data_IF_257373079858
#
_entry.id   IF_257373079858
#
_cell.length_a   1.000
_cell.length_b   1.000
_cell.length_c   1.000
_cell.angle_alpha   90.00
_cell.angle_beta   90.00
_cell.angle_gamma   90.00
#
_symmetry.space_group_name_H-M   'P 1'
#
loop_
_entity.id
_entity.type
_entity.pdbx_description
1 polymer ?
#
# COMPACT_ATOMS: atom_id res chain seq x y z
N UNK A 1 -10.26 -16.73 46.82
CA UNK A 1 -10.85 -16.36 45.83
C UNK A 1 -10.18 -15.62 44.68
N UNK A 2 -8.96 -16.50 44.10
CA UNK A 2 -8.36 -16.30 43.09
C UNK A 2 -7.88 -16.61 41.98
N UNK A 3 -9.03 -17.21 41.42
CA UNK A 3 -9.04 -18.36 39.83
C UNK A 3 -10.16 -17.63 39.02
N UNK A 4 -10.99 -17.09 39.01
CA UNK A 4 -11.98 -16.91 38.92
C UNK A 4 -11.85 -15.30 36.89
N UNK A 5 -10.53 -14.09 37.65
CA UNK A 5 -10.39 -13.19 36.69
C UNK A 5 -9.73 -14.23 35.36
N UNK A 6 -8.87 -15.30 35.53
CA UNK A 6 -8.05 -15.48 34.31
C UNK A 6 -9.07 -16.08 32.67
N UNK A 7 -10.14 -16.75 33.53
CA UNK A 7 -11.12 -17.32 32.81
C UNK A 7 -11.75 -15.91 31.97
N UNK A 8 -12.00 -14.85 32.29
CA UNK A 8 -12.41 -13.69 31.36
C UNK A 8 -11.43 -12.86 30.85
N UNK A 9 -10.07 -12.99 31.67
CA UNK A 9 -9.09 -12.45 30.55
C UNK A 9 -8.12 -12.84 29.59
N UNK A 10 -8.82 -14.06 29.11
CA UNK A 10 -7.99 -14.79 27.95
C UNK A 10 -8.97 -14.87 26.88
N UNK A 11 -9.84 -14.63 26.90
CA UNK A 11 -10.66 -14.40 25.61
C UNK A 11 -10.98 -13.14 24.94
N UNK A 12 -10.87 -12.23 26.27
CA UNK A 12 -10.47 -10.46 25.61
C UNK A 12 -9.41 -10.23 25.22
N UNK A 13 -8.50 -11.22 25.64
CA UNK A 13 -6.74 -11.37 24.96
C UNK A 13 -6.86 -11.43 23.64
N UNK A 14 -7.72 -12.60 23.38
CA UNK A 14 -7.69 -13.04 22.28
C UNK A 14 -8.67 -12.36 21.52
N UNK A 15 -9.63 -11.97 21.54
CA UNK A 15 -10.19 -11.50 20.93
C UNK A 15 -9.99 -9.54 20.67
N UNK A 16 -9.20 -9.25 21.17
CA UNK A 16 -8.45 -7.68 21.24
C UNK A 16 -6.78 -8.08 20.03
N UNK A 17 -6.38 -8.96 20.60
CA UNK A 17 -5.64 -9.72 19.13
C UNK A 17 -6.21 -9.98 17.61
N UNK A 18 -7.10 -10.46 18.04
CA UNK A 18 -8.06 -11.14 16.29
C UNK A 18 -8.55 -9.68 15.62
N UNK A 19 -8.91 -8.97 16.69
CA UNK A 19 -9.44 -7.08 16.17
C UNK A 19 -7.79 -6.46 15.46
N UNK A 20 -6.73 -6.66 16.40
CA UNK A 20 -5.68 -5.71 15.77
C UNK A 20 -5.40 -6.79 14.31
N UNK A 21 -5.03 -8.19 14.66
CA UNK A 21 -4.41 -8.66 13.23
C UNK A 21 -5.98 -8.65 12.29
N UNK A 22 -7.26 -7.91 12.23
CA UNK A 22 -8.49 -8.21 11.23
C UNK A 22 -8.48 -7.07 10.71
N UNK A 23 -7.49 -5.77 11.02
CA UNK A 23 -8.35 -4.28 10.54
C UNK A 23 -6.49 -3.72 9.66
N UNK A 24 -7.28 -3.01 8.69
CA UNK A 24 -5.86 -2.39 7.74
C UNK A 24 -5.66 -1.35 9.19
N UNK A 25 -4.19 -0.58 8.46
CA UNK A 25 -3.32 0.46 8.66
C UNK A 25 -3.89 1.10 9.34
N UNK A 26 -3.69 1.79 10.43
CA UNK A 26 -4.41 3.34 10.82
C UNK A 26 -3.75 4.62 10.11
N UNK A 27 -2.34 4.19 9.75
CA UNK A 27 -1.66 5.60 9.17
C UNK A 27 -1.38 4.99 7.71
N UNK A 28 -0.46 5.67 6.94
CA UNK A 28 0.12 5.59 5.34
C UNK A 28 1.51 5.38 6.68
N UNK A 29 2.40 4.39 6.57
CA UNK A 29 3.93 4.28 6.48
C UNK A 29 4.73 4.83 5.38
N UNK A 30 5.85 5.57 5.35
CA UNK A 30 6.93 6.14 4.29
C UNK A 30 7.89 6.95 4.61
N UNK A 31 8.51 7.33 3.70
CA UNK A 31 9.17 8.25 3.73
C UNK A 31 8.48 9.31 2.19
N UNK A 32 8.61 10.57 2.54
CA UNK A 32 7.15 11.26 1.57
C UNK A 32 7.75 12.20 0.66
N UNK A 33 9.50 12.42 1.70
CA UNK A 33 10.24 13.65 1.14
C UNK A 33 11.50 12.95 1.51
N UNK A 34 12.72 13.56 0.62
CA UNK A 34 14.14 13.39 1.10
C UNK A 34 14.91 12.04 1.11
N UNK A 35 13.92 11.20 0.77
CA UNK A 35 14.57 9.47 0.81
C UNK A 35 15.03 9.26 -1.09
N UNK A 36 13.99 10.34 -1.96
CA UNK A 36 14.51 10.03 -3.45
C UNK A 36 16.10 10.93 -3.31
N UNK A 37 16.91 10.08 -4.31
CA UNK A 37 18.14 10.31 -4.47
C UNK A 37 18.43 10.68 -5.82
N UNK A 38 17.10 10.95 -6.91
CA UNK A 38 17.07 11.40 -7.94
C UNK A 38 16.79 12.43 -8.46
N UNK A 39 17.95 13.63 -9.21
CA UNK A 39 17.27 14.81 -9.31
C UNK A 39 16.08 14.95 -9.82
N UNK A 40 15.74 16.58 -9.97
CA UNK A 40 14.49 16.52 -10.78
C UNK A 40 14.81 16.48 -12.58
N UNK A 41 13.76 16.24 -13.04
CA UNK A 41 13.51 15.95 -15.17
C UNK A 41 12.64 16.72 -15.64
N UNK A 42 13.04 18.07 -15.27
CA UNK A 42 12.17 19.03 -15.45
C UNK A 42 11.29 19.22 -16.66
N UNK A 43 12.07 18.42 -17.83
CA UNK A 43 11.50 18.42 -19.34
C UNK A 43 10.96 16.80 -19.79
N UNK A 44 11.22 15.75 -19.13
CA UNK A 44 10.42 14.24 -19.36
C UNK A 44 9.62 14.33 -19.40
N UNK A 45 8.52 13.25 -19.85
CA UNK A 45 7.40 12.68 -20.08
C UNK A 45 7.62 11.74 -18.43
N UNK A 46 6.26 11.95 -18.16
CA UNK A 46 6.28 11.40 -16.70
C UNK A 46 5.80 9.80 -16.98
N UNK A 47 6.77 9.08 -16.59
CA UNK A 47 6.85 7.99 -16.57
C UNK A 47 6.15 6.85 -15.51
N UNK A 48 4.70 6.38 -15.54
CA UNK A 48 4.05 5.77 -14.39
C UNK A 48 3.62 3.96 -15.08
N UNK A 49 4.10 3.69 -14.10
CA UNK A 49 3.81 1.44 -13.77
C UNK A 49 3.21 1.60 -12.95
N UNK A 50 1.79 0.55 -13.21
CA UNK A 50 1.08 -0.01 -12.37
C UNK A 50 1.66 -1.51 -12.14
N UNK A 51 1.47 -2.73 -10.98
CA UNK A 51 2.06 -3.39 -10.68
C UNK A 51 1.82 -4.01 -9.56
N UNK A 52 1.12 -5.45 -9.25
CA UNK A 52 0.75 -6.49 -8.54
C UNK A 52 2.10 -7.00 -8.30
N UNK A 53 2.44 -7.43 -7.27
CA UNK A 53 4.15 -8.01 -6.89
C UNK A 53 3.97 -9.01 -6.77
N UNK A 54 2.72 -9.73 -6.53
CA UNK A 54 2.41 -11.29 -6.05
C UNK A 54 2.99 -11.20 -4.48
N UNK A 55 2.40 -11.20 -3.59
CA UNK A 55 3.34 -11.64 -2.24
C UNK A 55 3.44 -12.96 -2.26
N UNK A 56 3.13 -13.71 -2.87
CA UNK A 56 2.96 -15.23 -2.57
C UNK A 56 2.85 -15.72 -1.15
N UNK A 57 2.15 -15.18 0.03
CA UNK A 57 1.86 -15.30 1.17
C UNK A 57 1.39 -17.07 1.04
N UNK A 58 0.96 -18.47 1.74
CA UNK A 58 2.28 -18.11 2.88
C UNK A 58 4.25 -18.48 2.44
N UNK A 59 4.04 -19.05 1.68
CA UNK A 59 6.14 -19.28 0.84
C UNK A 59 6.25 -18.08 0.60
N UNK A 60 6.31 -17.16 -0.09
CA UNK A 60 7.37 -16.30 -0.11
C UNK A 60 7.80 -16.76 -1.71
N UNK A 61 7.35 -17.69 -2.36
CA UNK A 61 8.52 -18.59 -3.25
C UNK A 61 8.79 -17.42 -3.99
N UNK A 62 10.48 -17.25 -4.67
CA UNK A 62 11.31 -16.21 -4.98
C UNK A 62 10.76 -14.88 -5.33
N UNK A 63 10.46 -14.12 -3.25
CA UNK A 63 9.82 -13.01 -3.35
C UNK A 63 11.39 -12.07 -3.67
N UNK A 64 12.76 -12.63 -2.99
CA UNK A 64 13.51 -11.86 -3.32
C UNK A 64 13.93 -11.16 -4.67
N UNK A 65 14.08 -12.69 -5.22
CA UNK A 65 14.01 -12.49 -6.55
C UNK A 65 13.05 -11.23 -7.49
N UNK A 66 12.23 -11.51 -7.01
CA UNK A 66 11.06 -10.53 -8.04
C UNK A 66 11.21 -9.42 -7.48
N UNK A 67 11.48 -8.90 -6.17
CA UNK A 67 11.96 -7.46 -5.88
C UNK A 67 13.04 -7.05 -6.18
N UNK A 68 14.29 -7.82 -6.66
CA UNK A 68 15.48 -7.30 -7.17
C UNK A 68 15.33 -7.16 -8.67
N UNK A 69 14.54 -7.95 -9.70
CA UNK A 69 13.42 -7.53 -11.01
C UNK A 69 12.86 -6.23 -10.99
N UNK A 70 12.15 -6.21 -10.33
CA UNK A 70 11.07 -5.08 -9.91
C UNK A 70 11.73 -3.67 -9.74
N UNK A 71 12.97 -3.62 -9.04
CA UNK A 71 13.58 -2.77 -8.51
C UNK A 71 14.89 -2.65 -9.94
N UNK A 72 15.70 -3.63 -10.79
CA UNK A 72 15.74 -3.54 -11.49
C UNK A 72 14.88 -2.66 -12.99
N UNK A 73 14.24 -3.31 -13.49
CA UNK A 73 13.19 -2.94 -14.20
C UNK A 73 12.39 -1.05 -13.79
N UNK A 74 12.50 -0.83 -12.25
CA UNK A 74 12.13 0.72 -12.42
C UNK A 74 13.12 1.33 -12.77
N UNK A 75 14.55 0.93 -12.53
CA UNK A 75 15.65 1.81 -12.67
C UNK A 75 16.06 1.50 -14.40
N UNK A 76 15.89 0.34 -14.82
CA UNK A 76 16.13 0.10 -16.58
C UNK A 76 15.29 1.27 -17.44
N UNK A 77 13.70 1.24 -16.59
CA UNK A 77 12.62 2.54 -17.52
C UNK A 77 12.47 3.60 -17.03
N UNK A 78 13.56 4.20 -16.05
CA UNK A 78 14.09 4.92 -15.38
C UNK A 78 12.55 5.74 -14.76
N UNK A 79 11.65 4.84 -14.32
CA UNK A 79 10.32 5.51 -13.55
C UNK A 79 10.40 6.41 -12.84
N UNK A 80 9.28 7.22 -13.04
CA UNK A 80 8.92 8.36 -12.11
C UNK A 80 7.90 7.72 -10.91
N UNK A 81 6.96 7.26 -11.07
CA UNK A 81 5.72 6.84 -9.97
C UNK A 81 5.50 5.63 -10.39
N UNK A 82 5.47 5.02 -9.01
CA UNK A 82 5.35 2.82 -9.54
C UNK A 82 4.52 3.09 -8.29
N UNK A 83 2.55 2.85 -8.70
CA UNK A 83 1.91 2.13 -8.01
C UNK A 83 1.70 0.29 -7.63
N UNK A 84 1.79 -0.18 -6.55
CA UNK A 84 2.46 -1.20 -6.22
C UNK A 84 0.65 -2.19 -5.59
N UNK A 85 0.23 -3.18 -5.95
CA UNK A 85 -0.23 -3.91 -5.32
C UNK A 85 0.44 -4.98 -4.58
N UNK A 86 -0.37 -5.86 -3.49
CA UNK A 86 0.17 -6.69 -2.91
C UNK A 86 1.83 -6.45 -2.25
N UNK A 87 1.86 -5.37 -1.89
CA UNK A 87 3.27 -5.35 -1.31
C UNK A 87 3.17 -5.92 0.11
N UNK A 88 4.68 -6.70 0.52
CA UNK A 88 4.59 -7.44 1.46
C UNK A 88 5.32 -6.83 2.42
N UNK A 89 4.83 -7.34 4.02
CA UNK A 89 5.97 -7.24 5.17
C UNK A 89 6.62 -8.56 5.30
N UNK A 90 7.88 -8.74 5.41
CA UNK A 90 7.90 -10.01 5.82
C UNK A 90 8.92 -9.80 7.03
N UNK A 91 9.38 -11.29 7.45
CA UNK A 91 10.46 -10.86 8.47
C UNK A 91 11.68 -10.73 8.16
N UNK A 92 11.66 -11.41 6.47
CA UNK A 92 12.85 -11.48 6.11
C UNK A 92 13.47 -10.02 5.47
N UNK A 93 12.59 -9.80 4.79
CA UNK A 93 12.84 -8.49 3.59
C UNK A 93 11.91 -7.09 4.51
N UNK A 94 11.90 -7.00 5.46
CA UNK A 94 11.17 -5.82 6.00
C UNK A 94 9.58 -5.40 5.05
N UNK A 95 9.52 -4.22 5.00
CA UNK A 95 8.52 -3.59 4.04
C UNK A 95 9.02 -3.58 2.41
N UNK A 96 8.17 -4.43 1.67
CA UNK A 96 8.14 -4.21 0.18
C UNK A 96 8.81 -2.73 -0.44
N UNK A 97 7.98 -2.02 -0.14
CA UNK A 97 7.62 -0.33 -0.34
C UNK A 97 8.99 0.32 -0.39
N UNK A 98 9.59 0.14 1.26
CA UNK A 98 10.61 0.52 1.65
C UNK A 98 12.08 0.19 1.14
N UNK A 99 11.92 -1.12 0.92
CA UNK A 99 13.23 -1.94 0.12
C UNK A 99 13.21 -1.44 -1.29
N UNK A 100 12.14 -1.57 -1.79
CA UNK A 100 12.38 -0.85 -3.42
C UNK A 100 12.83 0.45 -3.67
N UNK A 101 12.48 1.59 -2.56
CA UNK A 101 12.40 2.83 -2.38
C UNK A 101 13.64 3.15 -2.17
N UNK A 102 14.33 2.18 -0.97
CA UNK A 102 15.85 2.16 -0.99
C UNK A 102 16.63 2.31 -2.11
N UNK A 103 16.21 1.20 -2.64
CA UNK A 103 16.87 0.67 -3.89
C UNK A 103 17.12 1.41 -5.33
N UNK A 104 16.20 2.07 -5.21
CA UNK A 104 15.79 2.75 -6.67
C UNK A 104 15.67 3.94 -6.43
N UNK A 105 16.14 4.57 -4.97
CA UNK A 105 15.90 6.07 -4.66
C UNK A 105 14.73 6.91 -4.95
N UNK A 106 13.77 6.39 -4.68
CA UNK A 106 12.31 6.89 -4.72
C UNK A 106 12.02 7.48 -3.54
N UNK A 107 10.87 8.48 -2.89
CA UNK A 107 10.03 8.53 -2.19
C UNK A 107 8.98 7.37 -2.08
N UNK A 108 8.17 6.74 -0.85
CA UNK A 108 7.22 6.17 -0.62
C UNK A 108 6.08 6.43 0.13
N UNK A 109 4.87 5.82 0.20
CA UNK A 109 3.82 5.73 0.92
C UNK A 109 3.77 4.21 0.63
N UNK A 110 3.62 3.36 1.98
CA UNK A 110 2.56 2.63 1.98
C UNK A 110 1.64 2.23 2.94
N UNK A 111 0.34 1.78 2.83
CA UNK A 111 -0.62 1.26 3.52
C UNK A 111 -1.06 -0.18 3.34
N UNK A 112 -1.15 -0.86 4.44
CA UNK A 112 -1.71 -2.28 4.85
C UNK A 112 -3.01 -1.84 4.75
N UNK A 113 -3.31 -3.14 3.99
CA UNK A 113 -4.66 -3.61 3.59
C UNK A 113 -4.80 -4.76 4.56
N UNK A 114 -3.88 -6.02 5.15
CA UNK A 114 -4.28 -7.01 5.33
C UNK A 114 -3.23 -7.11 6.37
N UNK A 115 -3.41 -8.53 7.31
CA UNK A 115 -1.99 -9.41 8.19
C UNK A 115 -1.99 -7.86 8.75
N UNK A 116 -0.55 -8.58 10.10
CA UNK A 116 -0.22 -7.92 10.96
C UNK A 116 0.92 -8.33 11.13
N UNK A 117 2.35 -7.63 11.33
CA UNK A 117 3.37 -7.82 11.32
C UNK A 117 3.78 -8.29 12.63
N UNK A 118 3.37 -7.58 13.41
CA UNK A 118 3.17 -8.24 15.18
C UNK A 118 2.67 -9.44 15.35
N UNK A 119 1.58 -9.63 14.62
CA UNK A 119 0.81 -10.47 14.96
C UNK A 119 0.63 -11.67 14.50
N UNK A 120 1.38 -11.82 13.47
CA UNK A 120 1.17 -13.19 12.26
C UNK A 120 2.68 -13.13 11.40
N UNK A 121 3.56 -12.46 11.57
CA UNK A 121 4.68 -11.78 11.08
C UNK A 121 4.06 -11.66 9.68
N UNK A 122 3.25 -11.13 8.97
CA UNK A 122 3.42 -11.12 7.64
C UNK A 122 2.25 -9.73 7.74
N UNK A 123 2.67 -8.96 6.64
CA UNK A 123 1.56 -7.92 6.31
C UNK A 123 0.92 -7.59 4.43
N UNK A 124 0.47 -7.04 3.83
CA UNK A 124 0.57 -6.73 3.06
C UNK A 124 -0.37 -5.51 2.37
N UNK A 125 -0.21 -4.94 1.38
CA UNK A 125 -1.36 -3.54 1.42
C UNK A 125 -0.73 -3.15 -0.25
N UNK A 126 -0.68 -2.00 -0.04
CA UNK A 126 -0.58 -0.78 -1.52
C UNK A 126 0.56 0.36 -1.02
N UNK A 127 1.49 0.67 -2.25
CA UNK A 127 1.94 1.68 -2.13
C UNK A 127 2.54 2.19 -3.31
N UNK A 128 2.76 3.64 -3.08
CA UNK A 128 3.45 4.69 -4.05
C UNK A 128 4.86 4.74 -4.20
N UNK A 129 5.58 4.60 -4.70
CA UNK A 129 6.93 4.97 -5.02
C UNK A 129 6.78 6.14 -6.12
N UNK A 130 7.75 7.50 -5.45
CA UNK A 130 7.99 8.56 -6.66
C UNK A 130 8.90 9.37 -6.33
N UNK A 131 9.66 9.31 -7.61
CA UNK A 131 10.69 10.67 -7.55
C UNK A 131 10.54 11.57 -6.80
N UNK A 132 9.45 12.35 -7.37
CA UNK A 132 9.04 13.36 -6.66
C UNK A 132 8.38 13.59 -4.83
N UNK A 133 8.47 14.45 -4.41
CA UNK A 133 7.68 14.76 -2.93
C UNK A 133 6.29 14.38 -3.13
N UNK A 134 5.94 13.19 -2.48
CA UNK A 134 4.35 12.75 -1.74
C UNK A 134 3.93 13.70 -1.04
N UNK A 135 2.88 13.95 -1.07
CA UNK A 135 1.89 15.78 -0.37
C UNK A 135 0.55 14.83 -0.35
N UNK A 136 -0.25 15.42 1.06
CA UNK A 136 -1.96 15.09 0.94
C UNK A 136 -2.25 13.48 0.89
N UNK A 137 -1.22 12.56 1.62
CA UNK A 137 -1.21 11.05 2.09
C UNK A 137 -2.57 10.81 2.49
N UNK A 138 -3.06 9.99 2.29
CA UNK A 138 -4.31 9.14 2.91
C UNK A 138 -4.77 8.14 2.15
N UNK A 139 -5.62 7.21 3.49
CA UNK A 139 -5.88 5.99 2.72
C UNK A 139 -7.16 5.80 3.01
N UNK A 140 -8.49 5.00 2.29
CA UNK A 140 -9.79 4.54 2.21
C UNK A 140 -10.19 3.32 2.34
N UNK A 141 -10.89 2.52 3.34
CA UNK A 141 -10.90 0.98 2.76
C UNK A 141 -12.34 0.88 2.18
N UNK A 142 -12.08 0.28 0.92
CA UNK A 142 -13.19 -0.10 0.11
C UNK A 142 -14.62 -0.35 0.92
N UNK A 143 -15.84 -0.28 0.34
CA UNK A 143 -17.20 -0.86 0.80
C UNK A 143 -17.62 -1.83 -0.21
N UNK A 144 -18.12 -2.79 -0.55
CA UNK A 144 -18.59 -3.77 1.02
C UNK A 144 -17.01 -4.13 1.14
N UNK A 145 -17.08 -4.70 2.49
CA UNK A 145 -15.87 -5.92 2.47
C UNK A 145 -16.26 -7.28 2.29
N UNK A 146 -15.17 -7.83 1.78
CA UNK A 146 -15.57 -9.58 1.27
C UNK A 146 -15.35 -10.36 2.32
N UNK A 147 -14.77 -10.06 3.57
CA UNK A 147 -14.31 -10.55 4.93
C UNK A 147 -14.00 -9.98 5.56
N UNK A 148 -13.96 -10.65 7.35
CA UNK A 148 -13.32 -10.50 8.61
C UNK A 148 -11.92 -9.67 7.88
N UNK A 149 -10.90 -10.62 7.21
CA UNK A 149 -9.33 -10.47 7.30
C UNK A 149 -9.12 -10.00 5.66
N UNK A 150 -10.33 -9.71 4.50
CA UNK A 150 -9.83 -9.72 3.72
C UNK A 150 -10.15 -7.95 3.00
N UNK A 151 -9.93 -6.91 3.63
CA UNK A 151 -9.86 -5.80 3.65
C UNK A 151 -9.15 -5.27 2.02
N UNK A 152 -9.76 -4.06 1.36
CA UNK A 152 -9.20 -3.89 -0.03
C UNK A 152 -9.27 -1.94 0.56
N UNK A 153 -8.36 -1.47 0.27
CA UNK A 153 -7.64 -0.09 0.43
C UNK A 153 -7.74 0.59 -0.54
N UNK A 154 -7.78 1.72 -1.24
CA UNK A 154 -7.01 3.12 -1.97
C UNK A 154 -5.92 3.63 -0.76
N UNK A 155 -4.92 3.64 -1.38
CA UNK A 155 -3.65 4.17 -0.61
C UNK A 155 -3.99 5.50 -2.33
N UNK A 156 -3.97 6.77 -1.29
CA UNK A 156 -4.04 8.14 -2.04
C UNK A 156 -2.76 9.40 -2.08
N UNK A 157 -2.33 9.56 -2.81
CA UNK A 157 -1.02 11.04 -2.57
C UNK A 157 -0.98 11.84 -3.38
N UNK A 158 -0.69 13.37 -3.57
CA UNK A 158 -0.19 13.57 -4.71
C UNK A 158 1.22 13.30 -4.74
N UNK A 159 1.67 13.34 -5.63
CA UNK A 159 3.00 13.74 -6.60
C UNK A 159 3.58 15.23 -6.86
N UNK A 160 4.57 15.91 -5.98
CA UNK A 160 4.83 17.56 -6.86
C UNK A 160 5.61 17.06 -7.59
N UNK A 161 5.14 16.90 -9.16
CA UNK A 161 6.18 16.57 -10.28
C UNK A 161 6.34 17.88 -10.88
N UNK A 162 7.66 18.40 -11.79
CA UNK A 162 7.58 19.25 -12.43
C UNK A 162 6.90 19.90 -13.41
N UNK A 163 5.48 19.21 -13.69
CA UNK A 163 4.69 19.13 -14.84
C UNK A 163 3.45 19.36 -14.05
N UNK A 164 3.53 19.71 -12.32
CA UNK A 164 2.67 20.17 -11.76
C UNK A 164 2.28 18.87 -10.84
N UNK A 165 0.74 19.20 -10.07
CA UNK A 165 0.51 18.09 -9.30
C UNK A 165 -0.29 16.70 -9.94
N UNK A 166 0.10 15.90 -9.53
CA UNK A 166 -0.72 14.59 -10.34
C UNK A 166 -1.05 13.73 -8.73
N UNK A 167 -1.91 13.47 -9.28
CA UNK A 167 -3.39 13.02 -8.40
C UNK A 167 -3.30 10.99 -8.36
N UNK A 168 -2.72 10.83 -7.54
CA UNK A 168 -2.15 8.86 -7.65
C UNK A 168 -2.92 8.12 -6.77
N UNK A 169 -3.71 7.35 -7.14
CA UNK A 169 -4.61 6.53 -6.07
C UNK A 169 -3.90 5.13 -6.57
N UNK A 170 -4.01 4.18 -5.85
CA UNK A 170 -3.64 2.59 -6.32
C UNK A 170 -4.82 1.97 -4.75
N UNK A 171 -4.85 0.90 -6.11
CA UNK A 171 -6.07 0.09 -5.24
C UNK A 171 -5.67 -1.58 -5.89
N UNK A 172 -6.34 -1.97 -4.92
CA UNK A 172 -6.52 -3.92 -5.19
C UNK A 172 -8.20 -4.25 -4.84
N UNK A 173 -8.70 -4.54 -5.95
CA UNK A 173 -9.96 -4.77 -5.94
C UNK A 173 -10.00 -6.57 -6.02
N UNK A 174 -11.74 -6.42 -5.09
CA UNK A 174 -11.70 -8.20 -4.68
C UNK A 174 -11.61 -8.77 -6.59
N UNK A 175 -11.28 -10.17 -6.23
CA UNK A 175 -11.63 -10.98 -6.93
C UNK A 175 -12.70 -12.03 -6.64
N UNK A 176 -13.31 -11.90 -6.07
CA UNK A 176 -14.60 -12.67 -4.91
C UNK A 176 -15.67 -12.84 -6.03
N UNK A 177 -16.03 -12.18 -7.21
CA UNK A 177 -16.99 -12.18 -8.05
C UNK A 177 -17.19 -10.75 -8.57
N UNK A 178 -17.51 -10.74 -9.67
CA UNK A 178 -18.02 -9.05 -10.59
C UNK A 178 -18.78 -8.02 -9.83
N UNK A 179 -19.85 -9.04 -8.87
CA UNK A 179 -21.30 -7.64 -8.75
C UNK A 179 -20.06 -6.85 -7.01
N UNK A 180 -19.47 -8.11 -6.83
CA UNK A 180 -18.91 -7.39 -5.07
C UNK A 180 -17.42 -6.00 -6.09
N UNK A 181 -16.63 -7.09 -6.83
CA UNK A 181 -15.87 -5.96 -7.52
C UNK A 181 -16.51 -4.14 -7.70
N UNK A 182 -17.53 -4.71 -8.46
CA UNK A 182 -18.40 -3.44 -9.22
C UNK A 182 -18.98 -2.71 -7.87
N UNK A 183 -19.01 -3.30 -6.75
CA UNK A 183 -19.89 -2.17 -5.70
C UNK A 183 -18.40 -1.65 -4.94
N UNK A 184 -17.18 -2.39 -4.86
CA UNK A 184 -16.00 -2.04 -4.58
C UNK A 184 -15.36 -0.77 -5.46
N UNK A 185 -15.84 -0.87 -6.87
CA UNK A 185 -15.29 0.44 -7.85
C UNK A 185 -16.23 1.28 -7.50
N UNK A 186 -17.79 1.40 -7.59
CA UNK A 186 -18.48 2.26 -6.88
C UNK A 186 -17.82 3.00 -5.28
N UNK A 187 -17.73 2.24 -4.63
CA UNK A 187 -16.75 3.04 -3.32
C UNK A 187 -15.92 3.63 -3.72
N UNK A 188 -15.04 3.41 -4.63
CA UNK A 188 -13.95 3.91 -4.67
C UNK A 188 -13.86 5.13 -5.59
N UNK A 189 -14.81 5.03 -6.72
CA UNK A 189 -15.19 6.54 -7.42
C UNK A 189 -16.40 7.44 -6.58
N UNK A 190 -16.57 7.35 -5.33
CA UNK A 190 -16.89 7.73 -4.31
C UNK A 190 -16.03 8.63 -3.63
N UNK A 191 -14.81 7.98 -3.47
CA UNK A 191 -13.53 8.55 -2.65
C UNK A 191 -12.83 9.38 -3.44
N UNK A 192 -12.62 9.19 -4.74
CA UNK A 192 -12.17 9.84 -5.77
C UNK A 192 -12.28 11.33 -5.92
N UNK A 193 -11.65 12.10 -5.51
CA UNK A 193 -12.12 13.82 -5.64
C UNK A 193 -11.85 13.95 -7.21
N UNK A 194 -12.84 14.93 -7.56
CA UNK A 194 -12.40 15.55 -8.95
C UNK A 194 -11.25 16.55 -8.70
N UNK A 195 -10.35 16.70 -9.98
CA UNK A 195 -9.50 17.61 -9.81
C UNK A 195 -9.29 18.83 -9.11
N UNK A 196 -8.40 18.95 -8.66
CA UNK A 196 -8.79 20.41 -7.83
C UNK A 196 -8.37 21.69 -8.51
N UNK A 197 -8.67 21.68 -10.16
CA UNK A 197 -8.69 22.89 -10.93
C UNK A 197 -10.21 22.65 -11.49
N UNK A 198 -11.25 21.97 -11.06
CA UNK A 198 -12.21 21.42 -11.49
C UNK A 198 -13.67 23.12 -11.48
N UNK A 199 -13.03 24.29 -10.66
CA UNK A 199 -13.64 25.25 -10.30
C UNK A 199 -12.99 26.23 -10.48
N UNK A 200 -12.65 27.07 -11.74
CA UNK A 200 -12.60 28.50 -12.26
C UNK A 200 -11.17 29.12 -11.42
#
# INVERSE_FOLDING_TARGET
MRGKWFIFLFPLVILVWVLNASRPGRRVEGCFEGCANLGDHPDRKLRVISLNMLHGFPKFENLNQRLELIASEIERLEVDIVLLQEVPWTWKTGNGAKYLAEKTGLNYAYQRANGNRWAILFEEGEAILSRYPLILTDSFELKPREGFFRHRVVLHTISRTPLGNVDLYVVHLTNGGETMNSQQSESLSQYVKPPLDSFA
#
